data_IF_389568224312
#
_entry.id   IF_389568224312
#
_cell.length_a   1.000
_cell.length_b   1.000
_cell.length_c   1.000
_cell.angle_alpha   90.00
_cell.angle_beta   90.00
_cell.angle_gamma   90.00
#
_symmetry.space_group_name_H-M   'P 1'
#
loop_
_entity.id
_entity.type
_entity.pdbx_description
1 polymer ?
#
# COMPACT_ATOMS: atom_id res chain seq x y z
N UNK A 1 -1.93 1.38 -14.68
CA UNK A 1 -0.57 1.03 -15.89
C UNK A 1 0.35 -0.29 -15.89
N UNK A 2 -0.35 -1.47 -15.36
CA UNK A 2 0.39 -2.64 -14.98
C UNK A 2 1.26 -2.91 -15.89
N UNK A 3 1.92 -2.80 -16.73
CA UNK A 3 3.06 -3.01 -17.61
C UNK A 3 4.53 -2.53 -16.64
N UNK A 4 4.15 -0.93 -16.68
CA UNK A 4 4.86 0.23 -16.15
C UNK A 4 5.09 -0.18 -14.49
N UNK A 5 4.26 -0.50 -14.20
CA UNK A 5 4.34 -0.90 -12.57
C UNK A 5 4.84 -2.46 -12.26
N UNK A 6 4.69 -2.81 -13.11
CA UNK A 6 5.55 -4.50 -13.18
C UNK A 6 7.13 -4.07 -13.59
N UNK A 7 7.55 -3.46 -14.20
CA UNK A 7 8.92 -3.46 -14.95
C UNK A 7 9.73 -2.56 -13.71
N UNK A 8 8.89 -2.01 -12.45
CA UNK A 8 9.70 -1.07 -11.26
C UNK A 8 9.80 -1.77 -10.49
N UNK A 9 11.19 -1.42 -9.70
CA UNK A 9 11.74 -2.10 -8.37
C UNK A 9 10.61 -1.25 -7.13
N UNK A 10 10.70 -0.10 -7.36
CA UNK A 10 9.75 0.58 -6.38
C UNK A 10 9.18 1.99 -7.06
N UNK A 11 7.80 2.23 -6.21
CA UNK A 11 7.34 3.27 -7.53
C UNK A 11 6.87 4.17 -6.19
N UNK A 12 7.58 5.78 -6.19
CA UNK A 12 7.19 7.03 -5.23
C UNK A 12 5.61 7.68 -5.31
N UNK A 13 4.78 7.49 -4.60
CA UNK A 13 3.28 7.52 -4.91
C UNK A 13 3.39 8.55 -3.64
N UNK A 14 2.40 9.64 -3.64
CA UNK A 14 1.85 10.76 -2.76
C UNK A 14 2.28 10.84 -1.60
N UNK A 15 3.17 12.05 -1.24
CA UNK A 15 3.97 12.38 -0.22
C UNK A 15 3.41 13.36 0.84
N UNK A 16 2.15 14.25 0.40
CA UNK A 16 1.61 15.39 0.70
C UNK A 16 0.14 14.70 1.31
N UNK A 17 -0.69 13.70 1.13
CA UNK A 17 -2.09 13.69 0.90
C UNK A 17 -2.19 12.96 2.56
N UNK A 18 -1.21 12.14 2.95
CA UNK A 18 -1.29 11.20 4.05
C UNK A 18 -2.05 10.20 3.81
N UNK A 19 -2.41 9.86 2.74
CA UNK A 19 -3.29 8.52 2.21
C UNK A 19 -2.68 7.56 0.51
N UNK A 20 -3.17 6.85 0.71
CA UNK A 20 -2.69 6.12 -0.90
C UNK A 20 -3.70 5.79 -1.27
N UNK A 21 -3.49 6.07 -3.17
CA UNK A 21 -4.40 5.94 -3.89
C UNK A 21 -4.54 4.45 -5.08
N UNK A 22 -5.12 4.32 -5.80
CA UNK A 22 -4.76 3.35 -6.85
C UNK A 22 -3.47 2.97 -7.62
N UNK A 23 -2.80 3.74 -7.52
CA UNK A 23 -1.10 3.70 -8.39
C UNK A 23 -0.88 2.94 -6.89
N UNK A 24 -0.79 2.83 -5.71
CA UNK A 24 -0.15 2.68 -4.18
C UNK A 24 -0.67 0.65 -4.45
N UNK A 25 -2.75 0.91 -4.97
CA UNK A 25 -2.88 -0.56 -4.41
C UNK A 25 -2.33 -1.51 -5.98
N UNK A 26 -2.44 -0.61 -7.61
CA UNK A 26 -1.92 -1.29 -8.39
C UNK A 26 -0.33 -2.02 -7.61
N UNK A 27 0.46 -1.22 -7.39
CA UNK A 27 1.79 -1.72 -7.44
C UNK A 27 1.96 -2.37 -6.16
N UNK A 28 1.15 -2.46 -4.54
CA UNK A 28 1.06 -2.88 -3.82
C UNK A 28 0.89 -5.04 -4.53
N UNK A 29 -0.38 -4.90 -5.40
CA UNK A 29 -0.88 -6.16 -6.70
C UNK A 29 0.05 -6.60 -7.03
N UNK A 30 1.09 -5.83 -7.73
CA UNK A 30 2.22 -6.14 -8.74
C UNK A 30 3.47 -6.87 -7.62
N UNK A 31 3.13 -6.83 -6.01
CA UNK A 31 4.20 -6.83 -5.34
C UNK A 31 5.23 -6.23 -5.44
N UNK A 32 4.86 -5.05 -5.94
CA UNK A 32 6.49 -4.13 -5.96
C UNK A 32 6.25 -3.01 -4.76
N UNK A 33 7.56 -2.40 -4.24
CA UNK A 33 7.67 -1.53 -3.22
C UNK A 33 6.84 -0.04 -3.74
N UNK A 34 6.06 0.13 -3.33
CA UNK A 34 5.53 1.44 -3.03
C UNK A 34 5.79 2.15 -1.74
N UNK A 35 6.36 3.59 -1.76
CA UNK A 35 6.69 4.41 -0.72
C UNK A 35 6.41 5.67 -1.28
N UNK A 36 5.38 5.95 0.13
CA UNK A 36 4.31 7.05 0.18
C UNK A 36 4.74 7.19 1.77
N UNK A 37 3.45 9.17 2.24
CA UNK A 37 3.77 9.37 3.18
C UNK A 37 1.72 8.91 3.45
N UNK A 38 2.03 8.21 4.99
CA UNK A 38 0.44 7.80 5.24
C UNK A 38 0.47 7.68 6.55
N UNK A 39 -0.55 8.59 6.85
CA UNK A 39 -0.92 9.12 7.90
C UNK A 39 -1.46 7.95 9.02
N UNK A 40 -0.93 7.79 10.13
CA UNK A 40 -1.63 6.86 11.35
C UNK A 40 -3.19 6.83 11.25
N UNK A 41 -4.31 7.70 11.25
CA UNK A 41 -5.40 7.25 11.23
C UNK A 41 -5.52 6.42 10.21
N UNK A 42 -5.17 6.46 8.33
CA UNK A 42 -5.12 5.55 7.39
C UNK A 42 -4.75 4.13 7.94
N UNK A 43 -3.81 4.12 8.19
CA UNK A 43 -2.96 2.84 8.43
C UNK A 43 -3.51 1.88 9.73
N UNK A 44 -4.12 2.44 10.86
CA UNK A 44 -4.38 2.34 11.83
C UNK A 44 -6.09 1.58 11.46
N UNK A 45 -6.82 2.49 10.38
CA UNK A 45 -8.02 2.07 9.62
C UNK A 45 -7.97 0.95 9.10
N UNK A 46 -7.16 0.59 8.15
CA UNK A 46 -6.78 -0.34 6.74
C UNK A 46 -6.60 -1.61 8.01
N UNK A 47 -5.48 -1.57 8.45
CA UNK A 47 -4.95 -2.43 9.74
C UNK A 47 -6.10 -3.26 10.66
N UNK A 48 -6.98 -2.80 10.91
CA UNK A 48 -8.24 -3.20 11.44
C UNK A 48 -9.36 -3.73 10.88
N UNK A 49 -9.28 -3.24 9.65
CA UNK A 49 -9.98 -3.91 8.16
C UNK A 49 -9.13 -5.46 7.63
N UNK A 50 -8.01 -5.13 7.15
CA UNK A 50 -7.22 -6.17 6.71
C UNK A 50 -6.86 -7.42 7.68
N UNK A 51 -6.80 -7.12 9.14
CA UNK A 51 -6.11 -8.25 9.69
C UNK A 51 -4.78 -8.06 9.68
N UNK A 52 -3.89 -7.58 9.27
CA UNK A 52 -2.79 -6.84 9.46
C UNK A 52 -2.24 -5.43 8.70
N UNK A 53 -0.68 -4.97 9.03
CA UNK A 53 -0.23 -3.72 9.27
C UNK A 53 -0.33 -3.55 7.11
N UNK A 54 -0.50 -2.11 7.00
CA UNK A 54 -0.28 -1.76 5.52
C UNK A 54 0.76 -1.85 4.72
N UNK A 55 1.22 -2.68 4.45
CA UNK A 55 2.69 -2.90 3.19
C UNK A 55 3.57 -1.81 2.84
N UNK A 56 3.30 -0.68 3.69
CA UNK A 56 3.72 0.85 2.70
C UNK A 56 4.63 1.07 3.62
N UNK A 57 5.97 0.85 3.69
CA UNK A 57 6.82 1.54 4.76
C UNK A 57 7.02 3.07 4.48
N UNK A 58 6.37 3.83 6.07
CA UNK A 58 6.31 5.24 6.18
C UNK A 58 7.39 6.13 5.41
N UNK A 59 7.54 6.47 4.82
CA UNK A 59 8.42 7.49 3.66
C UNK A 59 7.56 9.14 3.55
N UNK A 60 8.42 10.02 4.06
CA UNK A 60 7.88 11.35 3.83
C UNK A 60 9.32 12.06 2.79
N UNK A 61 8.74 13.01 2.53
CA UNK A 61 10.14 13.98 1.96
C UNK A 61 11.39 14.17 2.21
N UNK A 62 11.55 14.55 3.56
CA UNK A 62 12.80 14.10 4.36
C UNK A 62 13.24 13.25 4.62
N UNK A 63 12.83 12.11 4.42
CA UNK A 63 13.54 10.43 4.59
C UNK A 63 13.53 9.48 3.52
N UNK A 64 12.58 10.45 2.34
CA UNK A 64 12.82 9.26 1.09
C UNK A 64 14.29 8.79 0.48
N UNK A 65 14.98 9.98 0.73
CA UNK A 65 16.57 9.42 0.59
C UNK A 65 17.50 8.44 1.75
N UNK A 66 17.23 8.36 2.68
CA UNK A 66 17.44 7.54 3.49
C UNK A 66 16.85 5.99 3.06
N UNK A 67 15.35 6.40 2.92
CA UNK A 67 14.51 5.11 3.17
C UNK A 67 14.88 4.18 1.75
N UNK A 68 15.34 5.22 0.53
CA UNK A 68 16.28 4.80 -0.98
C UNK A 68 17.05 3.90 -0.78
N UNK A 69 18.55 4.14 0.03
CA UNK A 69 19.45 3.63 0.60
C UNK A 69 19.47 2.44 1.40
N UNK A 70 18.35 2.47 1.90
CA UNK A 70 18.09 1.17 2.75
C UNK A 70 17.31 0.64 2.84
N UNK A 71 16.86 0.71 1.51
CA UNK A 71 16.01 -0.48 0.17
C UNK A 71 17.26 -1.21 -0.42
N UNK A 72 18.65 -0.49 -0.70
CA UNK A 72 19.97 -1.19 -1.49
C UNK A 72 20.17 -2.14 -0.59
N UNK A 73 20.50 -1.70 0.65
CA UNK A 73 21.10 -2.81 1.74
C UNK A 73 20.57 -3.83 2.39
N UNK A 74 19.14 -3.23 2.52
CA UNK A 74 18.42 -4.28 2.92
C UNK A 74 17.24 -4.75 1.87
N UNK A 75 17.34 -5.86 0.86
CA UNK A 75 17.05 -6.27 -0.31
C UNK A 75 15.66 -7.15 0.31
N UNK A 76 15.98 -8.39 0.44
CA UNK A 76 15.39 -9.10 1.33
C UNK A 76 13.87 -8.55 2.29
N UNK A 77 14.45 -7.90 2.75
CA UNK A 77 13.40 -7.28 4.21
C UNK A 77 12.61 -6.65 3.30
N UNK A 78 12.88 -5.34 2.08
CA UNK A 78 11.89 -4.91 1.47
C UNK A 78 10.96 -6.12 0.15
N UNK A 79 12.04 -7.08 -0.07
CA UNK A 79 10.88 -7.78 -0.66
C UNK A 79 10.01 -8.61 0.07
N UNK A 80 10.41 -8.75 1.41
CA UNK A 80 9.26 -9.23 2.08
C UNK A 80 8.12 -8.55 2.45
N UNK A 81 8.43 -7.30 2.19
CA UNK A 81 7.64 -6.58 2.62
C UNK A 81 6.41 -5.89 1.47
N UNK A 82 7.05 -6.03 0.14
CA UNK A 82 6.40 -6.24 -1.03
C UNK A 82 5.87 -7.28 -1.68
N UNK A 83 6.26 -8.61 -1.03
CA UNK A 83 5.42 -9.66 -1.12
C UNK A 83 4.16 -10.18 -0.20
N UNK A 84 4.05 -9.22 0.74
CA UNK A 84 2.51 -8.66 1.32
C UNK A 84 1.70 -8.25 0.62
N UNK A 85 2.13 -7.69 -0.51
CA UNK A 85 0.76 -6.42 -1.07
C UNK A 85 -0.34 -6.91 -1.73
N UNK A 86 -0.33 -7.95 -2.55
CA UNK A 86 -0.99 -8.72 -3.33
C UNK A 86 -2.42 -9.27 -2.56
N UNK A 87 -1.78 -9.89 -1.32
CA UNK A 87 -2.73 -10.14 0.17
C UNK A 87 -3.39 -9.01 0.53
N UNK A 88 -2.93 -7.96 0.91
CA UNK A 88 -3.55 -6.55 1.40
C UNK A 88 -4.63 -6.39 0.42
N UNK A 89 -3.82 -6.23 -1.24
CA UNK A 89 -5.09 -5.91 -1.72
C UNK A 89 -6.30 -6.71 -1.97
N UNK A 90 -5.96 -8.22 -2.07
CA UNK A 90 -7.00 -8.79 -1.74
C UNK A 90 -7.87 -8.64 -0.79
N UNK A 91 -7.57 -8.58 0.76
CA UNK A 91 -8.18 -8.47 1.45
C UNK A 91 -9.24 -6.75 1.28
N UNK A 92 -8.83 -5.86 0.88
CA UNK A 92 -9.55 -4.35 1.18
C UNK A 92 -9.89 -4.27 -0.25
N UNK A 93 -9.43 -4.19 -1.13
CA UNK A 93 -9.39 -3.81 -2.58
C UNK A 93 -9.68 -4.62 -3.79
N UNK A 94 -9.89 -5.44 -3.50
CA UNK A 94 -10.59 -6.39 -5.17
C UNK A 94 -12.15 -6.11 -4.83
N UNK A 95 -12.73 -5.47 -4.45
CA UNK A 95 -14.38 -4.83 -4.40
C UNK A 95 -15.44 -5.46 -3.35
N UNK A 96 -14.86 -6.91 -2.88
CA UNK A 96 -15.72 -7.28 -2.35
C UNK A 96 -15.84 -7.09 -0.55
N UNK A 97 -14.93 -6.24 0.08
CA UNK A 97 -15.26 -5.15 0.92
C UNK A 97 -16.12 -4.46 0.89
N UNK A 98 -15.26 -3.66 -0.19
CA UNK A 98 -16.31 -2.11 -0.52
C UNK A 98 -17.76 -2.54 -0.57
N UNK A 99 -18.51 -3.60 -1.29
CA UNK A 99 -19.21 -4.52 -1.77
C UNK A 99 -20.21 -4.63 -0.08
N UNK A 100 -19.40 -5.33 0.67
CA UNK A 100 -19.82 -5.66 1.83
C UNK A 100 -20.59 -4.75 2.98
N UNK A 101 -19.70 -3.57 2.81
CA UNK A 101 -19.97 -1.90 3.77
C UNK A 101 -20.81 -1.41 3.07
N UNK A 102 -21.11 -1.30 1.54
CA UNK A 102 -22.41 -0.55 0.88
C UNK A 102 -23.71 -1.01 0.77
N UNK A 103 -23.60 -2.67 1.30
CA UNK A 103 -24.84 -3.06 1.30
C UNK A 103 -25.13 -3.13 2.54
N UNK A 104 -24.22 -3.58 3.67
CA UNK A 104 -24.76 -3.47 4.83
C UNK A 104 -24.88 -2.17 5.98
N UNK A 105 -24.62 -0.79 5.27
CA UNK A 105 -24.74 0.51 5.75
C UNK A 105 -25.44 1.50 4.78
N UNK A 106 -25.83 0.86 3.50
CA UNK A 106 -26.48 2.11 2.27
C UNK A 106 -27.87 1.11 1.95
N UNK A 107 -27.36 0.19 1.50
CA UNK A 107 -28.87 -0.44 1.08
C UNK A 107 -29.84 -1.25 1.61
N UNK A 108 -29.10 -2.29 2.93
CA UNK A 108 -29.78 -2.92 3.83
C UNK A 108 -30.29 -2.22 5.08
N UNK A 109 -29.79 -0.90 4.94
CA UNK A 109 -29.78 -0.34 6.14
C UNK A 109 -31.06 0.42 6.91
#
# INVERSE_FOLDING_TARGET
MPAVVAGADIVLDQFRVGDYGVAACETMAAGRVVLAHVSEQVRSEVERHAGFPLPIPETTLDTIEGVLRDIVTRRDHYRAVASRGPEFVRALHNGEFSRSVLMRHFLEA
#
